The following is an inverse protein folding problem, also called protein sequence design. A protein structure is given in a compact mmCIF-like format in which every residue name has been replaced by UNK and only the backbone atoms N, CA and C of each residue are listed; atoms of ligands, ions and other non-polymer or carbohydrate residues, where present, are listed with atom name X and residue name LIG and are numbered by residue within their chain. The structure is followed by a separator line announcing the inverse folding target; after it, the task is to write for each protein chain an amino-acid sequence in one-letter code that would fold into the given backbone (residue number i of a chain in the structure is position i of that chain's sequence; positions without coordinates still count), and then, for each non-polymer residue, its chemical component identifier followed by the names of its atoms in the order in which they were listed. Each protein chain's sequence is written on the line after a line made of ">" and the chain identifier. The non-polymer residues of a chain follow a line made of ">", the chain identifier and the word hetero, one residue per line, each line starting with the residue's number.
data_IF_237408885826
#
_entry.id   IF_237408885826
#
_cell.length_a   1.000
_cell.length_b   1.000
_cell.length_c   1.000
_cell.angle_alpha   90.00
_cell.angle_beta   90.00
_cell.angle_gamma   90.00
#
_symmetry.space_group_name_H-M   'P 1'
#
loop_
_entity.id
_entity.type
_entity.pdbx_description
1 polymer ?
#
# COMPACT_ATOMS: atom_id res chain seq x y z
N UNK A 1 17.07 -10.00 19.53
CA UNK A 1 16.70 -11.81 18.97
C UNK A 1 16.55 -11.19 17.71
N UNK A 2 16.98 -12.33 16.95
CA UNK A 2 16.74 -12.13 15.43
C UNK A 2 16.23 -13.31 14.96
N UNK A 3 15.09 -13.64 14.37
CA UNK A 3 14.03 -14.29 13.55
C UNK A 3 14.19 -14.29 12.18
N UNK A 4 14.12 -15.73 11.05
CA UNK A 4 13.87 -15.86 9.89
C UNK A 4 12.96 -15.87 9.67
N UNK A 5 12.10 -15.02 8.68
CA UNK A 5 10.82 -15.48 8.21
C UNK A 5 11.37 -16.38 6.39
N UNK A 6 10.89 -17.61 6.80
CA UNK A 6 11.10 -18.63 5.70
C UNK A 6 10.43 -18.36 4.29
N UNK A 7 10.95 -18.64 3.47
CA UNK A 7 10.01 -19.32 2.42
C UNK A 7 8.42 -20.35 2.44
N UNK A 8 7.35 -19.81 2.62
CA UNK A 8 6.38 -21.11 3.16
C UNK A 8 6.09 -20.48 4.72
N UNK A 9 6.44 -19.60 5.48
CA UNK A 9 6.50 -18.94 6.53
C UNK A 9 4.85 -18.22 6.09
N UNK A 10 4.69 -17.32 5.05
CA UNK A 10 3.13 -16.60 5.25
C UNK A 10 2.85 -17.30 3.67
N UNK A 11 2.52 -18.19 2.85
CA UNK A 11 2.40 -18.57 1.75
C UNK A 11 3.63 -18.67 0.92
N UNK A 12 3.38 -19.07 -0.43
CA UNK A 12 4.25 -19.23 -1.23
C UNK A 12 5.79 -18.47 -1.82
N UNK A 13 4.84 -16.84 -1.82
CA UNK A 13 6.18 -15.77 -2.08
C UNK A 13 4.88 -14.66 -0.90
N UNK A 14 6.01 -13.69 -0.44
CA UNK A 14 5.62 -12.59 0.20
C UNK A 14 5.45 -11.10 -1.06
N UNK A 15 4.58 -10.32 -1.39
CA UNK A 15 4.10 -9.33 -2.24
C UNK A 15 4.33 -8.20 -1.43
N UNK A 16 3.95 -7.05 -2.05
CA UNK A 16 3.96 -5.87 -1.38
C UNK A 16 3.31 -5.53 -0.21
N UNK A 17 1.95 -5.51 -0.72
CA UNK A 17 0.97 -5.81 0.19
C UNK A 17 1.42 -6.64 1.63
N UNK A 18 1.74 -7.74 1.26
CA UNK A 18 1.71 -8.83 2.54
C UNK A 18 3.05 -8.19 2.84
N UNK A 19 4.16 -7.30 2.86
CA UNK A 19 5.39 -6.97 3.22
C UNK A 19 4.48 -6.00 4.97
N UNK A 20 2.96 -5.18 4.28
CA UNK A 20 2.52 -4.56 5.16
C UNK A 20 1.80 -5.29 6.17
N UNK A 21 1.39 -6.54 5.80
CA UNK A 21 0.66 -7.42 6.48
C UNK A 21 1.92 -7.93 7.38
N UNK A 22 2.91 -8.70 6.78
CA UNK A 22 3.97 -9.06 7.99
C UNK A 22 4.54 -7.76 8.93
N UNK A 23 4.77 -6.42 8.57
CA UNK A 23 5.00 -5.47 9.64
C UNK A 23 4.24 -5.63 10.47
N UNK A 24 2.89 -5.71 10.49
CA UNK A 24 1.96 -5.90 11.45
C UNK A 24 1.88 -6.79 12.35
N UNK A 25 2.20 -8.18 11.82
CA UNK A 25 2.35 -9.45 12.19
C UNK A 25 3.74 -10.03 13.21
N UNK A 26 4.78 -9.04 13.11
CA UNK A 26 5.98 -8.74 13.52
C UNK A 26 6.02 -7.80 14.75
N UNK A 27 5.50 -6.72 14.44
CA UNK A 27 5.08 -5.46 15.19
C UNK A 27 4.31 -6.14 16.31
N UNK A 28 3.13 -7.07 16.19
CA UNK A 28 2.52 -7.20 17.34
C UNK A 28 3.32 -8.21 17.99
N UNK A 29 3.95 -9.37 17.41
CA UNK A 29 4.91 -9.96 18.68
C UNK A 29 6.26 -9.88 19.13
N UNK A 30 6.12 -8.28 18.85
CA UNK A 30 7.25 -7.43 19.57
C UNK A 30 6.32 -6.71 21.00
N UNK A 31 5.31 -6.51 20.92
CA UNK A 31 4.92 -6.20 22.28
C UNK A 31 5.08 -6.53 23.57
N UNK A 32 5.61 -7.91 23.88
CA UNK A 32 6.40 -8.61 24.78
C UNK A 32 7.97 -8.56 24.79
N UNK A 33 8.53 -7.99 23.79
CA UNK A 33 9.45 -8.23 23.39
C UNK A 33 10.69 -7.31 22.20
N UNK A 34 10.65 -5.79 22.98
CA UNK A 34 10.42 -5.08 21.66
C UNK A 34 11.71 -4.91 21.01
N UNK A 35 12.83 -5.69 21.43
CA UNK A 35 14.11 -5.71 20.69
C UNK A 35 14.70 -6.41 19.63
N UNK A 36 13.47 -7.69 19.77
CA UNK A 36 13.00 -8.41 18.67
C UNK A 36 13.24 -7.69 16.74
N UNK A 37 14.14 -8.60 16.01
CA UNK A 37 13.75 -8.16 14.87
C UNK A 37 13.75 -9.23 14.14
N UNK A 38 13.56 -9.03 12.61
CA UNK A 38 12.95 -9.83 12.08
C UNK A 38 13.66 -10.49 10.65
N UNK A 39 14.13 -11.27 9.88
CA UNK A 39 14.88 -10.96 8.90
C UNK A 39 14.14 -11.61 7.65
N UNK A 40 13.39 -11.06 6.67
CA UNK A 40 12.73 -11.89 5.13
C UNK A 40 13.49 -12.59 4.79
N UNK A 41 14.08 -13.58 4.18
CA UNK A 41 14.83 -14.44 3.40
C UNK A 41 14.56 -14.27 2.00
N UNK A 42 15.26 -13.65 1.46
CA UNK A 42 14.83 -13.91 0.28
C UNK A 42 14.15 -14.46 -1.22
N UNK A 43 14.25 -16.14 -1.08
CA UNK A 43 13.49 -16.98 -1.05
C UNK A 43 12.13 -17.00 -0.67
N UNK A 44 11.79 -15.63 0.27
CA UNK A 44 10.56 -15.66 1.11
C UNK A 44 9.92 -14.67 -0.25
N UNK A 45 10.15 -13.81 -0.62
CA UNK A 45 9.92 -12.42 -1.26
C UNK A 45 9.78 -12.83 -2.23
N UNK A 46 8.75 -12.17 -2.82
CA UNK A 46 8.25 -12.44 -4.67
C UNK A 46 9.88 -11.87 -5.41
N UNK A 47 10.12 -12.33 -6.60
CA UNK A 47 11.02 -12.36 -7.32
C UNK A 47 11.18 -10.96 -8.18
N UNK A 48 10.05 -10.26 -7.79
CA UNK A 48 9.53 -8.80 -8.55
C UNK A 48 10.56 -7.68 -7.43
N UNK A 49 11.30 -6.96 -8.85
CA UNK A 49 12.36 -5.80 -8.55
C UNK A 49 11.36 -4.96 -7.37
N UNK A 50 10.43 -4.81 -7.87
CA UNK A 50 9.49 -3.94 -6.89
C UNK A 50 8.69 -4.41 -5.24
N UNK A 51 9.14 -5.13 -5.10
CA UNK A 51 9.22 -6.50 -3.82
C UNK A 51 10.62 -6.22 -2.82
N UNK A 52 11.47 -6.62 -3.45
CA UNK A 52 12.40 -6.46 -3.29
C UNK A 52 13.43 -5.10 -2.86
N UNK A 53 13.25 -3.74 -3.74
CA UNK A 53 13.20 -2.25 -3.35
C UNK A 53 11.89 -1.67 -2.23
N UNK A 54 10.78 -2.51 -2.47
CA UNK A 54 10.38 -1.94 -0.84
C UNK A 54 10.32 -2.51 0.01
N UNK A 55 10.88 -3.79 0.21
CA UNK A 55 11.60 -4.29 1.64
C UNK A 55 13.12 -3.54 1.48
N UNK A 56 13.90 -3.53 1.02
CA UNK A 56 14.78 -2.30 1.35
C UNK A 56 14.55 -1.07 1.95
N UNK A 57 13.54 -0.18 1.51
CA UNK A 57 12.99 0.56 1.91
C UNK A 57 12.23 0.51 3.33
N UNK A 58 11.92 -0.77 3.64
CA UNK A 58 11.34 -1.13 5.21
C UNK A 58 12.61 -1.17 5.69
N UNK A 59 13.34 -1.72 5.70
CA UNK A 59 14.58 -1.98 6.16
C UNK A 59 15.36 -0.90 7.17
N UNK A 60 15.18 0.68 6.09
CA UNK A 60 15.67 1.56 6.86
C UNK A 60 14.27 2.44 7.66
N UNK A 61 13.82 1.69 7.26
CA UNK A 61 12.24 3.22 7.80
C UNK A 61 11.48 2.19 9.24
N UNK A 62 11.96 0.75 9.37
CA UNK A 62 11.68 0.21 10.53
C UNK A 62 12.26 -0.89 11.65
N UNK A 63 12.78 -0.16 12.43
CA UNK A 63 13.52 -0.76 13.51
C UNK A 63 13.14 -2.21 13.94
N UNK A 64 12.00 -3.03 13.84
CA UNK A 64 11.37 -4.08 13.61
C UNK A 64 12.09 -5.13 12.59
N UNK A 65 12.25 -4.68 11.46
CA UNK A 65 13.04 -5.20 10.43
C UNK A 65 14.42 -5.09 10.45
N UNK A 66 15.62 -6.16 9.65
CA UNK A 66 17.34 -6.45 9.85
C UNK A 66 17.54 -6.74 8.51
N UNK A 67 18.95 -6.65 7.78
CA UNK A 67 19.12 -7.60 7.20
C UNK A 67 20.23 -8.57 7.47
N UNK A 68 20.32 -8.42 9.05
CA UNK A 68 21.29 -9.39 9.53
C UNK A 68 20.31 -10.65 10.01
N UNK A 69 20.86 -11.83 9.67
CA UNK A 69 20.24 -13.74 9.45
C UNK A 69 20.20 -13.71 10.75
N UNK A 70 19.27 -14.15 11.15
CA UNK A 70 19.06 -14.65 12.20
C UNK A 70 19.50 -16.34 12.83
N UNK A 71 19.61 -16.89 13.76
CA UNK A 71 19.96 -18.39 14.19
C UNK A 71 18.85 -18.91 14.05
N UNK A 72 17.44 -18.83 14.54
CA UNK A 72 16.32 -19.52 14.47
C UNK A 72 15.37 -18.72 13.54
N UNK A 73 14.39 -19.54 13.28
CA UNK A 73 13.32 -19.04 12.26
C UNK A 73 11.75 -19.34 12.45
N UNK A 74 11.17 -18.44 12.15
CA UNK A 74 9.18 -18.38 12.78
C UNK A 74 8.93 -19.90 12.19
N UNK A 75 8.35 -20.64 13.74
CA UNK A 75 8.17 -21.91 13.54
C UNK A 75 6.80 -22.48 12.85
N UNK A 76 6.59 -21.02 12.26
CA UNK A 76 4.87 -21.14 10.98
C UNK A 76 4.92 -21.66 10.06
N UNK A 77 3.96 -22.16 9.45
CA UNK A 77 3.98 -23.08 7.91
C UNK A 77 2.54 -22.44 7.16
N UNK A 78 3.28 -21.68 6.58
CA UNK A 78 1.38 -21.37 5.44
C UNK A 78 0.22 -20.77 6.19
N UNK A 79 0.97 -20.05 7.03
CA UNK A 79 -0.17 -19.19 8.00
C UNK A 79 -0.38 -18.11 7.12
N UNK A 80 -1.69 -17.89 7.00
CA UNK A 80 -2.65 -16.61 6.14
C UNK A 80 -2.47 -15.23 7.00
N UNK A 81 -1.73 -14.41 6.75
CA UNK A 81 -1.46 -13.23 6.97
C UNK A 81 -2.55 -12.65 7.40
N UNK A 82 -3.59 -12.61 6.24
CA UNK A 82 -4.90 -11.89 6.52
C UNK A 82 -5.77 -12.65 8.12
N UNK A 83 -5.43 -13.80 8.52
CA UNK A 83 -6.25 -14.13 9.61
C UNK A 83 -6.13 -13.58 10.70
N UNK A 84 -4.55 -12.93 11.14
CA UNK A 84 -4.65 -11.95 12.18
C UNK A 84 -4.89 -11.03 11.87
N UNK A 85 -5.80 -10.59 11.21
CA UNK A 85 -6.80 -9.53 11.08
C UNK A 85 -7.24 -9.28 12.60
N UNK A 86 -7.79 -10.19 12.91
CA UNK A 86 -9.09 -9.92 14.51
C UNK A 86 -8.14 -9.73 15.10
N UNK A 87 -6.69 -10.25 15.40
CA UNK A 87 -6.03 -10.56 16.47
C UNK A 87 -5.33 -9.13 16.95
N UNK A 88 -4.69 -9.16 15.90
CA UNK A 88 -4.15 -7.56 15.56
C UNK A 88 -5.02 -6.23 15.59
N UNK A 89 -4.96 -5.45 17.20
CA UNK A 89 -6.14 -4.45 17.40
C UNK A 89 -5.62 -3.36 16.41
N UNK A 90 -4.22 -2.76 16.28
CA UNK A 90 -3.88 -1.86 15.81
C UNK A 90 -3.17 -1.78 14.79
N UNK A 91 -2.89 -1.03 13.76
CA UNK A 91 -2.44 -1.17 12.27
C UNK A 91 -0.80 -0.40 12.56
N UNK A 92 0.19 -1.50 12.00
CA UNK A 92 1.60 -0.88 12.15
C UNK A 92 1.48 0.57 11.12
N UNK A 93 2.65 0.96 11.97
CA UNK A 93 2.44 2.61 12.30
C UNK A 93 4.47 2.60 11.42
N UNK A 94 4.21 2.89 9.88
CA UNK A 94 5.11 3.25 9.50
C UNK A 94 6.03 4.75 9.80
N UNK A 95 6.73 4.75 10.52
CA UNK A 95 7.40 6.20 10.35
C UNK A 95 7.56 6.65 9.20
N UNK A 96 7.00 7.63 9.27
CA UNK A 96 6.95 9.21 8.50
C UNK A 96 7.20 10.60 8.79
N UNK A 97 8.65 10.96 8.31
CA UNK A 97 9.02 12.83 8.99
C UNK A 97 8.95 13.37 7.78
N UNK A 98 8.45 13.01 6.47
CA UNK A 98 8.49 13.70 5.43
C UNK A 98 7.30 14.57 5.45
N UNK A 99 7.14 15.55 5.45
CA UNK A 99 6.53 16.99 5.58
C UNK A 99 5.19 17.00 3.99
N UNK A 100 4.01 16.79 4.53
CA UNK A 100 2.68 17.11 3.54
C UNK A 100 2.70 18.01 2.53
N UNK A 101 2.79 17.94 1.29
CA UNK A 101 2.76 18.64 0.40
C UNK A 101 1.20 19.17 0.26
N UNK A 102 1.09 20.48 -0.26
CA UNK A 102 -0.09 20.33 -1.23
C UNK A 102 -0.59 19.33 -2.54
N UNK A 103 -0.23 18.51 -2.22
CA UNK A 103 -0.21 16.69 -3.37
C UNK A 103 -1.52 16.64 -3.11
N UNK A 104 -2.16 15.72 -4.55
CA UNK A 104 -3.15 14.69 -4.61
C UNK A 104 -1.96 13.17 -5.36
N UNK A 105 -2.18 12.25 -5.01
CA UNK A 105 -1.31 11.13 -5.71
C UNK A 105 -2.75 9.87 -5.85
N UNK A 106 -2.82 9.84 -7.50
CA UNK A 106 -3.40 8.80 -7.33
C UNK A 106 -3.07 7.80 -8.50
N UNK A 107 -2.81 6.70 -7.81
CA UNK A 107 -2.06 5.02 -7.95
C UNK A 107 -3.27 4.37 -8.56
N UNK A 108 -3.48 4.03 -9.67
CA UNK A 108 -4.64 3.19 -10.35
C UNK A 108 -3.84 2.00 -10.30
N UNK A 109 -5.01 0.97 -10.33
CA UNK A 109 -4.75 -0.61 -10.66
C UNK A 109 -4.95 -1.13 -12.12
N UNK A 110 -3.74 -1.22 -12.75
CA UNK A 110 -3.78 -1.40 -14.40
C UNK A 110 -2.51 -3.05 -14.45
N UNK A 111 -2.92 -4.00 -15.07
CA UNK A 111 -2.42 -5.20 -14.71
C UNK A 111 -2.06 -5.81 -13.71
N UNK A 112 -3.10 -6.19 -12.93
CA UNK A 112 -3.03 -7.13 -12.00
C UNK A 112 -3.38 -8.64 -12.73
N UNK A 113 -2.03 -8.86 -12.47
CA UNK A 113 -2.30 -10.45 -13.57
C UNK A 113 -3.37 -11.85 -12.45
N UNK A 114 -3.03 -11.62 -10.95
CA UNK A 114 -4.35 -12.72 -10.89
C UNK A 114 -5.44 -12.44 -9.94
N UNK A 115 -5.47 -10.77 -10.17
CA UNK A 115 -6.71 -10.84 -9.63
C UNK A 115 -7.49 -9.32 -10.64
N UNK A 116 -7.34 -9.58 -11.58
CA UNK A 116 -8.21 -9.08 -13.59
C UNK A 116 -9.40 -7.84 -12.56
N UNK A 117 -10.12 -8.36 -11.77
CA UNK A 117 -11.69 -7.81 -11.31
C UNK A 117 -11.00 -6.40 -10.67
N UNK A 118 -9.69 -6.50 -9.88
CA UNK A 118 -9.05 -5.37 -8.78
C UNK A 118 -9.20 -3.85 -10.57
N UNK A 119 -8.51 -4.79 -12.07
CA UNK A 119 -8.21 -3.43 -12.46
C UNK A 119 -9.69 -2.32 -12.75
N UNK A 120 -9.02 -1.08 -12.82
CA UNK A 120 -9.63 0.39 -13.35
C UNK A 120 -10.20 -0.11 -14.51
N UNK A 121 -11.38 0.14 -14.92
CA UNK A 121 -11.95 0.08 -16.39
C UNK A 121 -11.11 1.75 -16.68
N UNK A 122 -10.71 1.78 -18.41
CA UNK A 122 -10.28 3.10 -18.64
C UNK A 122 -11.54 4.67 -18.08
N UNK A 123 -12.97 4.45 -18.44
CA UNK A 123 -14.26 5.29 -18.08
C UNK A 123 -13.99 5.64 -16.30
N UNK A 124 -13.55 4.46 -15.87
CA UNK A 124 -13.87 4.35 -14.18
C UNK A 124 -12.20 5.61 -14.17
N UNK A 125 -11.19 5.32 -14.88
CA UNK A 125 -10.32 5.74 -14.35
C UNK A 125 -10.19 7.52 -14.67
N UNK A 126 -10.71 7.68 -16.29
CA UNK A 126 -11.11 9.43 -16.39
C UNK A 126 -11.96 9.81 -15.53
N UNK A 127 -12.63 9.64 -14.68
CA UNK A 127 -13.55 9.63 -14.10
C UNK A 127 -12.97 10.18 -12.76
N UNK A 128 -12.19 9.27 -12.26
CA UNK A 128 -10.77 9.73 -11.02
C UNK A 128 -10.44 11.07 -11.14
N UNK A 129 -9.61 10.78 -12.28
CA UNK A 129 -8.93 12.09 -12.78
C UNK A 129 -9.86 13.12 -12.59
N UNK A 130 -10.54 13.50 -13.09
CA UNK A 130 -11.37 14.25 -13.24
C UNK A 130 -12.36 15.02 -11.68
N UNK A 131 -12.37 14.02 -11.15
CA UNK A 131 -12.87 14.14 -9.76
C UNK A 131 -11.98 14.80 -8.81
N UNK A 132 -10.72 14.18 -9.38
CA UNK A 132 -9.71 14.68 -8.45
C UNK A 132 -9.34 16.92 -9.12
N UNK A 133 -9.08 16.97 -10.25
CA UNK A 133 -9.34 17.92 -11.31
C UNK A 133 -10.01 18.85 -10.81
N UNK A 134 -11.37 18.76 -10.39
CA UNK A 134 -12.03 19.90 -9.99
C UNK A 134 -12.14 19.49 -8.22
N UNK A 135 -12.09 18.74 -7.21
CA UNK A 135 -12.16 19.02 -6.00
C UNK A 135 -10.99 19.49 -5.20
N UNK A 136 -9.70 19.21 -5.72
CA UNK A 136 -8.49 20.15 -5.39
C UNK A 136 -8.22 20.83 -5.67
N UNK A 137 -8.26 21.78 -5.56
CA UNK A 137 -7.44 23.13 -6.48
C UNK A 137 -6.05 23.23 -6.94
N UNK A 138 -6.01 24.05 -7.96
CA UNK A 138 -4.96 24.11 -8.96
C UNK A 138 -3.45 24.42 -8.28
N UNK A 139 -3.22 24.71 -7.30
CA UNK A 139 -2.02 24.78 -6.91
C UNK A 139 -1.70 23.18 -6.06
N UNK A 140 -2.77 22.69 -6.30
CA UNK A 140 -2.10 21.01 -5.39
C UNK A 140 -1.59 20.21 -6.99
N UNK A 141 -0.11 19.54 -6.65
CA UNK A 141 0.42 19.12 -7.46
C UNK A 141 -0.22 17.57 -7.74
N UNK A 142 -0.61 17.02 -8.54
CA UNK A 142 -1.11 16.07 -9.31
C UNK A 142 0.08 15.24 -9.90
N UNK A 143 0.05 14.10 -8.99
CA UNK A 143 0.64 12.71 -9.31
C UNK A 143 0.38 11.71 -10.06
N UNK A 144 -0.07 10.98 -10.62
CA UNK A 144 0.22 10.19 -11.11
C UNK A 144 1.14 8.54 -11.74
N UNK A 145 0.86 8.08 -10.38
CA UNK A 145 1.96 6.73 -10.20
C UNK A 145 1.35 5.48 -10.91
N UNK A 146 2.18 4.90 -11.63
CA UNK A 146 1.88 3.98 -13.03
C UNK A 146 2.84 3.19 -12.68
N UNK A 147 3.32 1.87 -13.33
CA UNK A 147 3.88 0.65 -13.51
C UNK A 147 4.55 1.40 -15.12
N UNK A 148 5.75 1.52 -15.48
CA UNK A 148 6.06 2.09 -16.60
C UNK A 148 5.64 1.22 -18.02
N UNK A 149 5.36 -0.09 -17.69
CA UNK A 149 4.78 -0.83 -19.21
C UNK A 149 3.12 -0.02 -19.31
N UNK A 150 2.31 0.49 -18.22
CA UNK A 150 1.32 0.85 -18.22
C UNK A 150 1.05 2.00 -19.96
N UNK A 151 0.20 1.73 -20.66
CA UNK A 151 -0.20 2.90 -21.80
C UNK A 151 -1.50 3.05 -21.23
N UNK A 152 -1.42 4.70 -21.37
CA UNK A 152 -2.56 5.60 -21.13
C UNK A 152 -3.43 6.10 -22.54
N UNK A 153 -3.03 5.22 -23.78
CA UNK A 153 -3.31 5.88 -25.14
C UNK A 153 -4.76 6.31 -24.79
N UNK A 154 -5.06 7.62 -25.11
CA UNK A 154 -6.73 8.55 -25.56
C UNK A 154 -7.01 9.35 -24.02
N UNK A 155 -6.04 9.42 -22.64
CA UNK A 155 -6.53 10.00 -21.84
C UNK A 155 -5.54 11.38 -21.31
N UNK A 156 -6.60 12.53 -21.21
CA UNK A 156 -5.82 13.71 -20.96
C UNK A 156 -5.15 13.72 -19.98
N UNK A 157 -3.79 13.56 -20.00
CA UNK A 157 -2.66 13.67 -18.51
C UNK A 157 -2.04 15.09 -18.57
N UNK A 158 -2.48 16.41 -19.40
CA UNK A 158 -1.76 17.83 -19.61
C UNK A 158 -1.30 17.87 -18.35
N UNK A 159 -2.29 17.58 -17.24
CA UNK A 159 -2.14 18.23 -15.72
C UNK A 159 -1.79 17.42 -14.76
N UNK A 160 -1.09 16.04 -15.11
CA UNK A 160 -0.65 15.24 -14.63
C UNK A 160 1.03 14.96 -14.25
N UNK A 161 1.43 15.12 -13.40
CA UNK A 161 2.88 14.65 -13.34
C UNK A 161 2.48 12.85 -13.32
N UNK A 162 3.43 12.58 -14.53
CA UNK A 162 3.34 11.06 -14.29
C UNK A 162 4.86 10.42 -13.83
N UNK A 163 4.60 9.33 -12.35
CA UNK A 163 5.95 8.70 -11.98
C UNK A 163 5.64 7.63 -12.56
N UNK A 164 6.69 6.77 -12.72
CA UNK A 164 6.91 5.39 -13.07
C UNK A 164 8.15 4.88 -12.25
N UNK A 165 8.81 5.55 -11.44
CA UNK A 165 9.75 5.02 -10.41
C UNK A 165 9.21 4.50 -9.17
N UNK A 166 9.60 3.09 -8.96
CA UNK A 166 9.05 2.68 -7.36
C UNK A 166 9.22 3.57 -6.22
N UNK A 167 10.09 3.76 -6.42
CA UNK A 167 10.50 4.50 -4.73
C UNK A 167 10.43 5.99 -5.00
N UNK A 168 10.09 6.98 -6.40
CA UNK A 168 10.06 7.86 -6.42
C UNK A 168 8.22 7.78 -6.00
N UNK A 169 7.49 7.17 -6.89
CA UNK A 169 6.16 6.60 -6.04
C UNK A 169 5.75 6.60 -4.67
N UNK A 170 6.88 5.98 -3.57
CA UNK A 170 6.64 5.98 -2.51
C UNK A 170 7.23 7.07 -1.97
N UNK A 171 7.81 8.01 -2.46
CA UNK A 171 8.23 9.32 -1.77
C UNK A 171 6.59 10.04 -1.90
N UNK A 172 6.36 10.18 -3.01
CA UNK A 172 5.17 10.49 -4.05
C UNK A 172 3.91 10.84 -2.69
N UNK A 173 3.49 9.40 -2.07
CA UNK A 173 2.87 8.75 -1.37
C UNK A 173 3.01 9.05 -0.23
N UNK A 174 4.34 9.52 0.68
CA UNK A 174 4.56 9.98 1.93
C UNK A 174 4.98 11.31 2.36
N UNK A 175 4.79 12.07 0.86
CA UNK A 175 4.36 13.73 0.82
C UNK A 175 2.61 14.14 0.70
N UNK A 176 1.89 13.21 0.22
CA UNK A 176 0.79 13.32 -0.45
C UNK A 176 -0.08 14.00 0.85
N UNK A 177 -0.90 14.98 0.73
CA UNK A 177 -1.95 15.41 1.82
C UNK A 177 -3.29 14.64 1.08
N UNK A 178 -3.09 14.17 -0.07
CA UNK A 178 -4.45 12.98 -0.60
C UNK A 178 -3.98 12.29 -1.25
N UNK A 179 -4.56 10.36 -0.99
CA UNK A 179 -3.87 9.57 -2.08
C UNK A 179 -5.51 8.97 -2.64
N UNK A 180 -5.55 8.62 -3.91
CA UNK A 180 -6.65 8.01 -4.73
C UNK A 180 -6.13 6.31 -4.85
N UNK A 181 -6.41 5.42 -4.81
CA UNK A 181 -6.28 4.05 -5.20
C UNK A 181 -6.97 3.14 -5.41
N UNK A 182 -6.94 1.64 -5.33
CA UNK A 182 -7.19 0.32 -5.32
C UNK A 182 -6.59 -0.37 -4.80
N UNK A 183 -7.12 -1.80 -4.46
CA UNK A 183 -6.53 -2.80 -3.37
C UNK A 183 -5.26 -3.18 -3.91
N UNK A 184 -4.34 -2.88 -3.78
CA UNK A 184 -2.93 -2.80 -3.76
C UNK A 184 -2.06 -2.41 -2.98
N UNK A 185 -0.69 -2.99 -3.00
CA UNK A 185 0.27 -2.62 -1.86
C UNK A 185 0.40 -1.13 -1.85
N UNK A 186 0.22 -0.16 -2.52
CA UNK A 186 1.16 1.08 -2.48
C UNK A 186 -0.52 1.62 -1.41
N UNK A 187 -1.88 1.43 -1.51
CA UNK A 187 -2.93 1.45 -0.75
C UNK A 187 -2.26 1.17 0.48
N UNK A 188 -1.86 0.16 0.84
CA UNK A 188 -1.24 -0.66 1.85
C UNK A 188 -0.66 0.20 2.39
N UNK A 189 0.52 0.73 1.72
CA UNK A 189 1.73 1.73 2.06
C UNK A 189 0.99 2.44 3.03
N UNK A 190 0.25 3.55 1.89
CA UNK A 190 -0.43 4.83 2.43
C UNK A 190 -1.08 5.11 3.24
N UNK A 191 -1.88 4.08 4.16
CA UNK A 191 -2.86 3.47 5.20
C UNK A 191 -2.03 3.50 5.80
N UNK A 192 -0.69 2.68 5.84
CA UNK A 192 0.24 2.11 7.27
C UNK A 192 1.48 3.16 7.60
N UNK A 193 1.32 4.24 7.18
CA UNK A 193 1.90 5.41 7.75
C UNK A 193 1.74 6.04 8.40
N UNK A 194 2.29 6.64 9.60
CA UNK A 194 2.41 7.31 10.94
C UNK A 194 1.93 8.82 10.39
N UNK A 195 2.26 9.49 9.89
CA UNK A 195 2.13 10.73 9.06
C UNK A 195 1.75 10.33 7.60
N UNK A 196 0.66 10.24 6.93
CA UNK A 196 0.80 10.14 5.83
C UNK A 196 -0.63 10.88 4.92
N UNK A 197 -1.09 10.69 3.96
CA UNK A 197 -2.40 11.44 3.29
C UNK A 197 -3.41 11.42 4.46
N UNK A 198 -3.71 12.45 4.76
CA UNK A 198 -5.11 12.86 5.49
C UNK A 198 -6.58 12.52 4.79
N UNK A 199 -6.35 12.46 3.61
CA UNK A 199 -7.52 11.64 2.96
C UNK A 199 -6.89 10.46 1.86
N UNK A 200 -7.58 9.23 2.21
CA UNK A 200 -7.46 8.30 1.40
C UNK A 200 -9.33 7.81 0.69
N UNK A 201 -9.12 7.96 -1.14
CA UNK A 201 -9.97 7.83 -1.51
C UNK A 201 -9.68 6.55 -1.92
N UNK A 202 -10.44 5.86 -2.24
CA UNK A 202 -10.40 4.42 -2.55
C UNK A 202 -11.83 3.84 -3.69
N UNK A 203 -11.57 3.52 -4.55
CA UNK A 203 -11.94 2.54 -5.84
C UNK A 203 -11.19 0.83 -5.76
N UNK A 204 -12.64 0.00 -5.98
CA UNK A 204 -12.73 -0.93 -6.19
C UNK A 204 -13.84 -1.87 -7.38
N UNK A 205 -13.69 -2.05 -8.40
CA UNK A 205 -14.39 -2.56 -9.45
C UNK A 205 -15.85 -3.54 -8.60
N UNK A 206 -14.92 -4.25 -7.49
CA UNK A 206 -15.88 -5.96 -7.20
C UNK A 206 -16.48 -5.35 -6.10
N UNK A 207 -17.36 -5.11 -6.04
CA UNK A 207 -18.05 -5.18 -4.93
C UNK A 207 -18.03 -5.74 -3.83
N UNK A 208 -17.78 -7.37 -4.00
CA UNK A 208 -18.33 -8.35 -3.30
C UNK A 208 -16.98 -8.83 -2.75
N UNK A 209 -15.84 -8.57 -3.11
CA UNK A 209 -14.24 -8.76 -2.35
C UNK A 209 -13.67 -8.34 -1.81
N UNK A 210 -14.05 -7.52 -0.77
CA UNK A 210 -13.68 -6.90 0.47
C UNK A 210 -12.61 -7.30 1.28
N UNK A 211 -11.50 -8.46 0.80
CA UNK A 211 -10.70 -9.28 1.61
C UNK A 211 -9.76 -8.69 2.24
N UNK A 212 -9.23 -7.52 2.31
CA UNK A 212 -7.96 -6.88 2.61
C UNK A 212 -8.22 -5.55 3.14
N UNK A 213 -8.32 -4.14 2.42
CA UNK A 213 -8.21 -3.07 2.53
C UNK A 213 -9.66 -2.58 3.73
N UNK A 214 -11.11 -3.65 3.53
CA UNK A 214 -11.47 -2.94 4.70
C UNK A 214 -11.21 -3.13 6.66
N UNK A 215 -10.23 -4.29 6.45
CA UNK A 215 -9.66 -4.56 7.85
C UNK A 215 -9.08 -3.03 8.06
N UNK A 216 -8.21 -2.28 7.23
CA UNK A 216 -7.72 -1.22 7.82
C UNK A 216 -8.84 0.31 7.74
N UNK A 217 -9.88 -0.18 7.40
CA UNK A 217 -11.29 1.11 6.53
C UNK A 217 -11.81 0.71 8.20
N UNK A 218 -12.22 -0.43 8.54
CA UNK A 218 -12.81 -0.59 9.39
C UNK A 218 -12.38 -0.31 11.03
N UNK A 219 -11.34 -0.32 11.22
CA UNK A 219 -10.66 -0.21 12.31
C UNK A 219 -10.04 0.70 12.49
N UNK A 220 -9.97 1.77 11.65
CA UNK A 220 -9.59 3.06 11.09
C UNK A 220 -9.48 4.55 12.96
N UNK A 221 -8.04 4.14 13.64
CA UNK A 221 -8.09 4.60 14.55
C UNK A 221 -6.71 5.81 14.04
N UNK A 222 -7.32 6.51 13.07
CA UNK A 222 -5.96 7.28 12.51
C UNK A 222 -7.05 8.32 11.81
N UNK A 223 -5.82 10.06 11.90
CA UNK A 223 -6.47 10.86 11.40
C UNK A 223 -6.42 11.23 9.94
N UNK A 224 -6.84 9.77 9.33
CA UNK A 224 -7.01 9.23 7.78
C UNK A 224 -8.11 9.14 7.48
N UNK A 225 -9.19 10.03 6.49
CA UNK A 225 -10.41 10.20 6.48
C UNK A 225 -10.57 9.12 5.26
N UNK A 226 -11.01 7.72 4.70
CA UNK A 226 -11.93 7.02 4.10
C UNK A 226 -12.90 7.25 3.57
N UNK A 227 -12.76 7.19 1.97
CA UNK A 227 -13.67 7.37 1.43
C UNK A 227 -14.18 6.58 -0.05
N UNK A 228 -15.28 5.50 0.24
CA UNK A 228 -15.57 5.13 -1.24
C UNK A 228 -15.90 5.21 -2.40
N UNK A 229 -15.28 5.83 -3.52
CA UNK A 229 -15.59 6.09 -5.05
C UNK A 229 -16.52 4.96 -5.48
N UNK A 230 -17.96 5.58 -5.54
CA UNK A 230 -19.05 4.67 -5.71
C UNK A 230 -19.59 5.40 -7.28
N UNK A 231 -18.79 5.15 -8.66
CA UNK A 231 -19.15 6.17 -9.86
C UNK A 231 -20.14 5.52 -10.26
N UNK A 232 -21.37 4.31 -9.99
CA UNK A 232 -22.36 3.92 -10.47
C UNK A 232 -23.69 4.70 -9.05
N UNK A 233 -23.25 5.40 -8.40
CA UNK A 233 -24.71 5.75 -7.31
C UNK A 233 -24.37 7.41 -7.64
N UNK A 234 -23.03 7.88 -7.81
CA UNK A 234 -23.11 9.41 -8.05
C UNK A 234 -23.56 10.02 -9.46
N UNK A 235 -24.26 10.38 -9.60
CA UNK A 235 -24.69 11.19 -10.45
C UNK A 235 -23.64 12.65 -10.56
N UNK A 236 -22.37 12.77 -11.19
CA UNK A 236 -22.12 14.59 -10.28
C UNK A 236 -22.58 15.36 -11.60
N UNK A 237 -23.45 16.08 -11.18
CA UNK A 237 -23.74 17.10 -12.15
C UNK A 237 -22.82 18.11 -12.05
#
# INVERSE_FOLDING_TARGET
>A
MIYNIEKGTFGDCIRNGDLIAVANVVEHLRINQPKMQFHIRKEALSPDNYVQQFYQFLLKQCDYFTDNVGTESLPWRRVNLWDFRDIIGDVVKIPNTTKADFKVVVAPVFDAPYNTHRNWPAPVFEKILKYCENVYPKEFDRVLCISPNIKLDGIDLSKWQISTDFITNINHIMSAMSFVGGDTGTSHFAWALDTGPKELLYYNSSRGLIHTLPFYLLKGKGQMRTYWLDFERTTWG
#
